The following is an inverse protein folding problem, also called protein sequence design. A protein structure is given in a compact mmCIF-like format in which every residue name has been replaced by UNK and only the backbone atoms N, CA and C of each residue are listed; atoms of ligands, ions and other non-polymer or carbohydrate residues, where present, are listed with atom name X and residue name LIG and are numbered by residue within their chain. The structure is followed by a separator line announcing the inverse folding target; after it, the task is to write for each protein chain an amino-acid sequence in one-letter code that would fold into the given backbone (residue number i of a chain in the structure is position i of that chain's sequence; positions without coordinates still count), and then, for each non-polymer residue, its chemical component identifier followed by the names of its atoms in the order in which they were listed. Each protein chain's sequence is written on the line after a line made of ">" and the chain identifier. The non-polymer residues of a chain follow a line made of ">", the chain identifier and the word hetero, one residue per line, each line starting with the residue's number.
data_IF_824229297580
#
_entry.id   IF_824229297580
#
_cell.length_a   1.000
_cell.length_b   1.000
_cell.length_c   1.000
_cell.angle_alpha   90.00
_cell.angle_beta   90.00
_cell.angle_gamma   90.00
#
_symmetry.space_group_name_H-M   'P 1'
#
loop_
_entity.id
_entity.type
_entity.pdbx_description
1 polymer ?
#
# COMPACT_ATOMS: atom_id res chain seq x y z
N UNK A 1 -18.11 -15.91 -21.83
CA UNK A 1 -17.49 -15.00 -21.56
C UNK A 1 -17.69 -14.17 -20.28
N UNK A 2 -17.13 -13.64 -19.13
CA UNK A 2 -18.04 -13.19 -17.66
C UNK A 2 -17.14 -11.71 -17.81
N UNK A 3 -17.21 -11.13 -16.62
CA UNK A 3 -17.04 -9.60 -16.23
C UNK A 3 -17.79 -9.61 -15.09
N UNK A 4 -17.09 -8.53 -14.36
CA UNK A 4 -17.26 -8.27 -12.94
C UNK A 4 -16.55 -6.77 -13.08
N UNK A 5 -17.29 -6.25 -12.51
CA UNK A 5 -17.13 -4.50 -11.60
C UNK A 5 -17.87 -4.73 -10.17
N UNK A 6 -16.55 -4.55 -9.23
CA UNK A 6 -16.71 -4.32 -7.77
C UNK A 6 -16.48 -3.17 -7.24
N UNK A 7 -17.34 -2.17 -6.27
CA UNK A 7 -16.37 -1.58 -5.45
C UNK A 7 -16.64 -1.39 -4.08
N UNK A 8 -15.70 -1.95 -3.37
CA UNK A 8 -15.62 -1.79 -2.18
C UNK A 8 -14.96 -0.35 -0.92
N UNK A 9 -15.45 -0.40 0.17
CA UNK A 9 -14.36 0.52 0.86
C UNK A 9 -14.02 -0.19 2.16
N UNK A 10 -12.78 0.60 2.68
CA UNK A 10 -12.54 0.04 4.23
C UNK A 10 -12.40 1.36 5.03
N UNK A 11 -13.17 0.96 6.48
CA UNK A 11 -13.39 2.11 7.12
C UNK A 11 -12.37 2.12 7.97
N UNK A 12 -11.74 3.49 8.36
CA UNK A 12 -10.38 3.57 8.89
C UNK A 12 -10.76 2.74 10.55
N UNK A 13 -9.68 2.43 10.88
CA UNK A 13 -9.63 1.21 12.24
C UNK A 13 -9.76 2.53 13.67
N UNK A 14 -10.08 1.92 14.70
CA UNK A 14 -9.77 2.92 15.68
C UNK A 14 -8.65 3.47 16.23
N UNK A 15 -7.63 3.05 15.68
CA UNK A 15 -6.53 3.76 16.12
C UNK A 15 -6.01 4.32 15.53
N UNK A 16 -6.46 4.34 14.00
CA UNK A 16 -6.00 5.37 13.15
C UNK A 16 -7.33 6.38 13.16
N UNK A 17 -8.08 6.55 13.37
CA UNK A 17 -9.69 7.46 13.78
C UNK A 17 -9.18 8.29 15.19
N UNK A 18 -8.92 7.74 15.97
CA UNK A 18 -8.56 8.34 17.53
C UNK A 18 -7.85 9.25 17.41
N UNK A 19 -8.08 10.18 18.55
CA UNK A 19 -6.68 11.04 19.23
C UNK A 19 -5.40 10.08 19.66
N UNK A 20 -5.82 9.26 20.05
CA UNK A 20 -4.35 8.00 20.67
C UNK A 20 -3.28 8.34 19.52
N UNK A 21 -2.35 7.70 20.32
CA UNK A 21 -0.98 8.13 20.05
C UNK A 21 -0.60 7.08 20.40
N UNK A 22 0.51 6.29 18.96
CA UNK A 22 1.02 4.85 19.63
C UNK A 22 2.66 5.45 19.02
N UNK A 23 3.87 4.43 19.98
CA UNK A 23 4.84 4.79 20.28
C UNK A 23 5.50 3.13 19.28
N UNK A 24 6.52 3.91 18.67
CA UNK A 24 7.28 2.59 17.87
C UNK A 24 8.77 3.02 17.67
N UNK A 25 9.54 1.99 17.49
CA UNK A 25 11.12 2.31 17.53
C UNK A 25 11.66 1.90 15.73
N UNK A 26 11.75 2.86 15.11
CA UNK A 26 12.41 2.61 13.77
C UNK A 26 13.30 2.57 13.61
N UNK A 27 13.93 2.29 12.21
CA UNK A 27 15.33 2.63 11.94
C UNK A 27 15.57 3.63 10.45
N UNK A 28 15.93 5.36 10.94
CA UNK A 28 16.49 6.08 10.28
C UNK A 28 17.70 6.75 10.25
N UNK A 29 18.73 6.77 9.52
CA UNK A 29 20.24 7.81 9.03
C UNK A 29 19.53 9.40 9.21
N UNK A 30 19.91 9.99 10.39
CA UNK A 30 20.39 11.14 10.32
C UNK A 30 21.28 11.82 10.00
N UNK A 31 21.24 12.79 8.51
CA UNK A 31 22.76 12.99 8.33
C UNK A 31 23.04 14.46 9.15
N UNK A 32 22.36 15.07 9.93
CA UNK A 32 22.66 16.25 11.16
C UNK A 32 22.85 15.75 12.52
N UNK A 33 23.32 14.98 12.70
CA UNK A 33 23.54 14.10 14.12
C UNK A 33 24.85 14.67 14.18
N UNK A 34 25.13 15.01 15.38
CA UNK A 34 26.75 15.85 15.79
C UNK A 34 27.61 14.33 16.12
N UNK A 35 27.54 13.31 16.45
CA UNK A 35 27.91 12.05 16.89
C UNK A 35 27.95 11.33 16.00
N UNK A 36 27.10 10.61 15.10
CA UNK A 36 27.66 9.92 14.22
C UNK A 36 26.44 10.01 13.07
N UNK A 37 27.33 10.97 11.93
CA UNK A 37 26.42 11.70 10.89
C UNK A 37 25.85 10.38 9.63
N UNK A 38 24.56 10.48 9.85
CA UNK A 38 24.37 9.18 8.49
C UNK A 38 24.36 7.85 8.80
N UNK A 39 24.55 7.14 10.80
CA UNK A 39 24.59 5.99 10.44
C UNK A 39 23.10 5.91 10.77
N UNK A 40 22.31 4.80 10.45
CA UNK A 40 21.34 4.47 10.86
C UNK A 40 21.59 3.98 11.99
N UNK A 41 20.17 5.23 12.68
CA UNK A 41 19.90 4.72 14.24
C UNK A 41 18.79 4.24 14.76
N UNK A 42 18.40 3.91 15.75
CA UNK A 42 17.13 3.87 16.29
C UNK A 42 16.04 4.86 16.62
N UNK A 43 15.36 5.52 16.17
CA UNK A 43 14.70 6.52 16.60
C UNK A 43 12.96 6.28 16.71
N UNK A 44 12.66 6.83 18.15
CA UNK A 44 11.69 6.92 18.63
C UNK A 44 10.58 7.62 17.31
N UNK A 45 9.51 6.93 17.58
CA UNK A 45 8.57 7.27 16.31
C UNK A 45 7.47 7.50 16.84
N UNK A 46 6.60 8.75 17.35
CA UNK A 46 5.25 8.88 17.93
C UNK A 46 4.10 9.34 16.37
N UNK A 47 3.63 7.78 16.09
CA UNK A 47 2.21 8.20 15.59
C UNK A 47 0.99 8.33 16.06
N UNK A 48 0.24 9.19 14.67
CA UNK A 48 -1.13 10.11 15.63
C UNK A 48 -1.92 9.70 14.85
N UNK A 49 -2.91 8.99 15.42
CA UNK A 49 -4.51 9.02 14.84
C UNK A 49 -4.46 10.64 14.37
N UNK A 50 -5.99 10.75 12.83
CA UNK A 50 -6.02 11.36 12.67
C UNK A 50 -7.94 11.26 12.56
N UNK A 51 -8.31 12.59 13.08
CA UNK A 51 -10.06 12.21 12.64
C UNK A 51 -10.23 12.35 11.47
N UNK A 52 -9.73 13.50 10.80
CA UNK A 52 -9.74 13.93 9.19
C UNK A 52 -9.65 12.82 8.27
N UNK A 53 -9.09 11.32 8.46
CA UNK A 53 -8.99 10.31 7.28
C UNK A 53 -10.28 10.10 6.53
N UNK A 54 -10.22 10.09 5.35
CA UNK A 54 -11.38 9.41 4.15
C UNK A 54 -11.05 8.00 4.73
N UNK A 55 -12.00 7.40 4.14
CA UNK A 55 -12.06 5.45 3.87
C UNK A 55 -11.43 5.20 2.97
N UNK A 56 -10.84 4.01 2.75
CA UNK A 56 -10.05 3.84 1.56
C UNK A 56 -11.42 3.23 0.64
N UNK A 57 -10.59 3.57 -0.48
CA UNK A 57 -12.18 2.86 -1.92
C UNK A 57 -11.08 1.53 -3.03
N UNK A 58 -11.78 0.95 -3.04
CA UNK A 58 -11.35 -0.29 -3.84
C UNK A 58 -12.26 -0.25 -5.24
N UNK A 59 -11.60 -0.27 -6.14
CA UNK A 59 -12.71 -0.53 -7.37
C UNK A 59 -11.94 -1.90 -8.21
N UNK A 60 -12.85 -3.02 -8.00
CA UNK A 60 -11.84 -4.05 -8.96
C UNK A 60 -12.98 -4.35 -10.23
N UNK A 61 -12.07 -4.57 -11.46
CA UNK A 61 -12.70 -4.94 -12.37
C UNK A 61 -11.68 -6.22 -12.56
N UNK A 62 -12.67 -7.17 -13.41
CA UNK A 62 -12.49 -8.66 -13.65
C UNK A 62 -12.73 -9.19 -15.11
N UNK A 63 -12.04 -9.82 -16.28
CA UNK A 63 -12.72 -10.22 -17.24
C UNK A 63 -12.06 -10.69 -17.47
N UNK A 64 -13.24 -12.15 -18.31
CA UNK A 64 -12.56 -13.47 -18.35
C UNK A 64 -13.29 -14.34 -19.36
N UNK A 65 -12.77 -15.61 -19.44
CA UNK A 65 -13.70 -16.41 -20.80
C UNK A 65 -13.06 -17.88 -20.89
N UNK A 66 -14.03 -19.05 -20.83
CA UNK A 66 -13.36 -20.08 -20.34
C UNK A 66 -14.15 -20.41 -21.59
N UNK A 67 -13.30 -21.62 -22.43
CA UNK A 67 -13.69 -22.46 -23.64
C UNK A 67 -13.02 -23.97 -23.14
N UNK A 68 -14.41 -24.31 -23.21
CA UNK A 68 -14.04 -26.05 -23.42
C UNK A 68 -14.39 -26.67 -24.55
N UNK A 69 -13.84 -27.42 -25.57
CA UNK A 69 -13.60 -27.59 -26.88
C UNK A 69 -14.34 -28.91 -26.83
N UNK A 70 -13.40 -29.89 -26.14
CA UNK A 70 -14.44 -31.35 -25.93
C UNK A 70 -14.20 -31.19 -24.21
N UNK A 71 -15.09 -32.92 -23.45
CA UNK A 71 -14.79 -33.27 -22.29
C UNK A 71 -13.37 -33.18 -21.18
N UNK A 72 -11.87 -33.25 -22.35
CA UNK A 72 -11.05 -33.48 -22.05
C UNK A 72 -10.21 -32.34 -22.01
N UNK A 73 -10.34 -31.55 -22.39
CA UNK A 73 -9.69 -30.07 -23.01
C UNK A 73 -10.17 -28.98 -22.67
N UNK A 74 -9.51 -27.91 -22.42
CA UNK A 74 -10.18 -26.45 -22.13
C UNK A 74 -9.16 -25.34 -21.68
N UNK A 75 -9.67 -24.27 -21.69
CA UNK A 75 -8.58 -22.87 -21.82
C UNK A 75 -9.17 -22.03 -21.11
N UNK A 76 -9.30 -21.70 -19.83
CA UNK A 76 -9.91 -20.21 -19.21
C UNK A 76 -8.45 -19.20 -19.71
N UNK A 77 -8.76 -17.87 -19.73
CA UNK A 77 -7.97 -16.93 -19.29
C UNK A 77 -8.86 -15.57 -18.67
N UNK A 78 -8.37 -14.93 -17.48
CA UNK A 78 -8.55 -13.90 -16.91
C UNK A 78 -7.78 -12.37 -16.89
N UNK A 79 -8.38 -11.89 -16.71
CA UNK A 79 -7.44 -10.29 -16.83
C UNK A 79 -8.34 -9.75 -15.16
N UNK A 80 -7.76 -9.40 -14.40
CA UNK A 80 -8.01 -8.61 -13.29
C UNK A 80 -7.67 -7.42 -13.13
N UNK A 81 -8.02 -5.70 -12.22
CA UNK A 81 -7.52 -4.74 -12.21
C UNK A 81 -8.40 -4.42 -11.28
N UNK A 82 -6.86 -4.36 -9.64
CA UNK A 82 -7.99 -3.75 -8.31
C UNK A 82 -7.02 -2.40 -8.14
N UNK A 83 -7.44 -1.28 -8.53
CA UNK A 83 -7.51 0.02 -7.82
C UNK A 83 -7.95 0.29 -6.67
N UNK A 84 -7.17 1.13 -5.49
CA UNK A 84 -7.48 1.10 -3.79
C UNK A 84 -6.79 2.74 -4.10
N UNK A 85 -7.65 3.33 -3.81
CA UNK A 85 -7.47 5.24 -3.75
C UNK A 85 -8.15 5.28 -2.04
N UNK A 86 -7.16 6.00 -1.53
CA UNK A 86 -6.62 7.21 -0.42
C UNK A 86 -6.32 5.80 0.66
N UNK A 87 -5.76 4.81 -0.05
CA UNK A 87 -4.87 4.19 0.97
C UNK A 87 -4.33 4.97 2.40
N UNK A 88 -4.75 4.57 3.36
CA UNK A 88 -4.02 4.90 4.77
C UNK A 88 -3.11 4.50 5.11
N UNK A 89 -2.03 5.29 5.28
CA UNK A 89 -1.11 4.96 6.21
C UNK A 89 0.34 6.02 6.65
N UNK A 90 1.22 6.30 7.14
CA UNK A 90 2.01 6.94 7.52
C UNK A 90 3.18 7.58 6.57
N UNK A 91 3.52 8.53 6.26
CA UNK A 91 4.52 8.99 5.65
C UNK A 91 6.24 8.22 6.04
N UNK A 92 6.55 8.85 5.03
CA UNK A 92 8.20 8.05 5.55
C UNK A 92 8.89 9.00 6.49
N UNK A 93 9.40 7.83 7.61
CA UNK A 93 9.84 9.07 8.57
C UNK A 93 11.29 9.37 7.93
N UNK A 94 11.68 9.17 6.71
CA UNK A 94 13.43 9.96 6.55
C UNK A 94 13.09 11.26 6.01
N UNK A 95 11.74 11.19 5.86
CA UNK A 95 11.36 12.89 5.51
C UNK A 95 11.64 13.45 6.45
N UNK A 96 11.39 13.51 7.77
CA UNK A 96 11.09 14.06 8.83
C UNK A 96 12.31 14.00 9.52
N UNK A 97 13.18 12.72 9.80
CA UNK A 97 14.57 13.11 9.99
C UNK A 97 15.39 14.03 9.23
N UNK A 98 15.06 14.30 7.83
CA UNK A 98 15.94 14.68 7.43
C UNK A 98 15.56 16.33 7.18
N UNK A 99 14.21 16.74 7.74
CA UNK A 99 13.64 18.11 8.16
C UNK A 99 13.98 18.52 9.58
N UNK A 100 14.98 18.12 10.14
CA UNK A 100 15.23 17.81 11.43
C UNK A 100 15.60 19.87 11.74
N UNK A 101 15.47 19.89 13.04
CA UNK A 101 16.25 21.43 13.14
C UNK A 101 18.09 21.04 13.31
N UNK A 102 18.41 22.14 13.27
CA UNK A 102 19.94 22.45 13.01
C UNK A 102 20.68 21.91 14.61
N UNK A 103 20.29 21.72 15.43
CA UNK A 103 20.89 21.12 17.07
C UNK A 103 20.92 19.49 16.78
N UNK A 104 21.00 19.04 15.65
CA UNK A 104 20.97 17.46 15.60
C UNK A 104 21.05 16.45 16.31
N UNK A 105 20.00 16.85 17.62
CA UNK A 105 19.20 15.65 18.23
C UNK A 105 18.06 15.25 17.86
N UNK A 106 17.59 14.03 18.08
CA UNK A 106 16.10 13.69 17.77
C UNK A 106 16.05 12.91 19.11
N UNK A 107 14.99 13.38 19.80
CA UNK A 107 13.93 13.16 20.77
C UNK A 107 13.38 11.86 20.41
N UNK A 108 12.00 12.31 19.18
CA UNK A 108 11.32 11.41 18.20
C UNK A 108 10.37 12.38 17.34
N UNK A 109 10.00 11.40 16.50
CA UNK A 109 9.26 11.50 15.05
C UNK A 109 8.16 11.86 15.33
N UNK A 110 7.19 12.72 14.92
CA UNK A 110 5.91 12.41 14.99
C UNK A 110 5.03 12.75 13.38
N UNK A 111 4.60 11.15 13.45
CA UNK A 111 4.25 10.74 12.02
C UNK A 111 2.42 10.75 12.15
N UNK A 112 1.47 11.23 11.49
CA UNK A 112 0.47 11.10 11.31
C UNK A 112 -0.15 10.27 10.43
N UNK A 113 -1.50 9.33 10.27
CA UNK A 113 -1.85 8.97 9.44
C UNK A 113 -2.69 9.74 8.48
N UNK A 114 -2.57 9.50 7.23
CA UNK A 114 -2.95 10.45 6.09
C UNK A 114 -3.02 9.21 5.17
N UNK A 115 -4.32 9.88 4.04
CA UNK A 115 -4.24 8.94 2.67
C UNK A 115 -3.55 8.91 1.67
N UNK A 116 -2.08 8.29 1.94
CA UNK A 116 -0.83 8.31 1.04
C UNK A 116 -1.49 7.79 -0.64
N UNK A 117 -2.34 8.24 -1.01
CA UNK A 117 -2.24 7.49 -2.47
C UNK A 117 -3.23 6.74 -2.89
N UNK A 118 -2.98 5.97 -4.18
CA UNK A 118 -3.10 5.24 -5.05
C UNK A 118 -2.15 3.95 -5.63
N UNK A 119 -3.15 2.66 -5.00
CA UNK A 119 -2.30 1.53 -5.00
C UNK A 119 -2.89 0.58 -6.54
N UNK A 120 -2.32 0.53 -7.41
CA UNK A 120 -2.92 -0.63 -8.54
C UNK A 120 -2.30 -2.04 -8.63
N UNK A 121 -2.82 -2.68 -8.62
CA UNK A 121 -2.83 -4.20 -8.56
C UNK A 121 -3.08 -4.54 -10.27
N UNK A 122 -2.46 -4.84 -10.83
CA UNK A 122 -3.08 -5.73 -12.54
C UNK A 122 -2.58 -6.76 -12.41
N UNK A 123 -3.55 -8.02 -13.20
CA UNK A 123 -2.97 -9.41 -13.58
C UNK A 123 -3.44 -10.09 -14.35
N UNK A 124 -2.69 -11.22 -14.96
CA UNK A 124 -3.90 -11.92 -15.58
C UNK A 124 -3.17 -13.12 -15.28
N UNK A 125 -4.04 -14.16 -15.18
CA UNK A 125 -4.20 -16.04 -15.08
C UNK A 125 -4.83 -16.65 -16.13
N UNK A 126 -4.33 -17.79 -16.11
CA UNK A 126 -4.25 -18.67 -17.79
C UNK A 126 -4.46 -20.05 -17.25
N UNK A 127 -5.65 -20.92 -17.48
CA UNK A 127 -6.28 -21.88 -16.79
C UNK A 127 -6.05 -22.87 -18.21
N UNK A 128 -5.08 -23.76 -17.90
CA UNK A 128 -5.00 -24.56 -18.88
C UNK A 128 -6.04 -25.83 -18.29
N UNK A 129 -6.94 -26.34 -19.07
CA UNK A 129 -7.76 -27.73 -18.29
C UNK A 129 -7.69 -28.93 -19.14
N UNK A 130 -6.40 -29.78 -18.45
CA UNK A 130 -6.37 -31.22 -19.29
C UNK A 130 -6.50 -32.12 -18.24
N UNK A 131 -6.87 -33.54 -18.81
CA UNK A 131 -7.25 -34.77 -18.04
C UNK A 131 -6.14 -35.36 -17.37
N UNK A 132 -4.72 -34.99 -17.43
CA UNK A 132 -3.50 -34.96 -17.38
C UNK A 132 -2.23 -33.84 -17.26
N UNK A 133 -2.61 -33.37 -16.19
CA UNK A 133 -1.25 -32.29 -15.78
C UNK A 133 -1.43 -30.77 -16.24
N UNK A 134 -2.23 -30.07 -16.09
CA UNK A 134 -2.40 -28.83 -16.17
C UNK A 134 -2.02 -27.73 -14.83
N UNK A 135 -1.23 -26.76 -14.97
CA UNK A 135 -0.63 -25.89 -14.12
C UNK A 135 -0.98 -24.67 -14.87
N UNK A 136 -1.49 -24.04 -13.97
CA UNK A 136 -2.13 -22.39 -14.21
C UNK A 136 -0.93 -21.39 -13.74
N UNK A 137 -0.79 -20.69 -14.60
CA UNK A 137 0.44 -19.22 -14.79
C UNK A 137 -0.21 -17.75 -14.45
N UNK A 138 0.02 -17.45 -13.19
CA UNK A 138 -0.57 -16.08 -12.48
C UNK A 138 1.30 -15.16 -13.13
N UNK A 139 0.81 -14.02 -13.51
CA UNK A 139 1.47 -12.92 -13.34
C UNK A 139 0.20 -11.24 -13.21
N UNK A 140 1.12 -11.22 -11.74
CA UNK A 140 0.44 -9.60 -11.37
C UNK A 140 2.02 -8.35 -11.33
N UNK A 141 1.63 -7.50 -11.71
CA UNK A 141 2.28 -6.23 -10.91
C UNK A 141 1.34 -5.61 -10.13
N UNK A 142 2.32 -5.00 -8.87
CA UNK A 142 1.68 -3.83 -8.08
C UNK A 142 2.27 -2.49 -8.37
N UNK A 143 1.99 -1.74 -8.08
CA UNK A 143 2.37 0.06 -8.46
C UNK A 143 1.58 0.81 -7.39
N UNK A 144 2.57 1.35 -6.68
CA UNK A 144 2.12 2.55 -5.90
C UNK A 144 2.34 3.69 -6.69
N UNK A 145 1.35 4.89 -6.22
CA UNK A 145 1.70 6.32 -6.58
C UNK A 145 1.29 7.03 -5.09
N UNK A 146 1.93 8.03 -5.28
CA UNK A 146 2.16 8.72 -3.56
C UNK A 146 1.63 9.99 -4.58
N UNK A 147 0.47 11.03 -3.73
CA UNK A 147 -0.06 12.19 -4.13
C UNK A 147 1.49 12.77 -4.36
N UNK A 148 1.69 13.65 -5.22
CA UNK A 148 2.65 14.53 -5.62
C UNK A 148 2.32 15.99 -5.44
N UNK A 149 2.11 16.02 -4.06
CA UNK A 149 1.83 17.32 -3.18
C UNK A 149 2.04 17.09 -1.72
N UNK A 150 2.98 18.43 -1.10
CA UNK A 150 3.41 18.35 0.11
C UNK A 150 2.40 18.43 0.72
N UNK A 151 1.30 17.50 1.69
CA UNK A 151 0.71 17.93 2.60
C UNK A 151 0.88 19.25 3.61
N UNK A 152 0.59 20.67 3.31
CA UNK A 152 1.35 21.54 4.55
C UNK A 152 0.42 20.73 5.86
N UNK A 153 1.71 21.06 6.43
CA UNK A 153 1.41 20.51 7.87
C UNK A 153 0.03 21.39 8.44
#
# INVERSE_FOLDING_TARGET
>A
MYGSYSRGFWAPTLVENSQSKTLSIQTASDPLDPFQPGVPQSISELTNGNPNLQPERTKNYNIGFQLSPDTTAGFGFDFYKIKINNAIGTGLIQGEVNANNPDGTIAYVNTTHANLGTLTTDGFEVTPIASRLARAWVRSRCQATLPTGSNPL
#
